data_IF_436682999288
#
_entry.id   IF_436682999288
#
_cell.length_a   1.000
_cell.length_b   1.000
_cell.length_c   1.000
_cell.angle_alpha   90.00
_cell.angle_beta   90.00
_cell.angle_gamma   90.00
#
_symmetry.space_group_name_H-M   'P 1'
#
loop_
_entity.id
_entity.type
_entity.pdbx_description
1 polymer ?
#
# COMPACT_ATOMS: atom_id res chain seq x y z
N UNK A 1 53.60 44.08 -17.85
CA UNK A 1 52.86 44.28 -16.73
C UNK A 1 51.67 44.59 -16.68
N UNK A 2 50.35 44.27 -17.93
CA UNK A 2 49.23 44.56 -18.34
C UNK A 2 48.42 43.72 -18.35
N UNK A 3 48.99 42.34 -18.14
CA UNK A 3 47.87 41.32 -18.04
C UNK A 3 47.38 40.62 -16.63
N UNK A 4 48.15 41.17 -15.50
CA UNK A 4 47.54 40.53 -13.97
C UNK A 4 46.65 41.69 -13.27
N UNK A 5 46.12 43.47 -14.00
CA UNK A 5 45.57 44.13 -13.10
C UNK A 5 44.28 43.69 -14.11
N UNK A 6 44.15 43.54 -15.24
CA UNK A 6 42.76 43.06 -16.02
C UNK A 6 41.78 42.23 -15.26
N UNK A 7 42.58 41.09 -15.25
CA UNK A 7 42.41 39.49 -14.18
C UNK A 7 41.57 40.09 -12.73
N UNK A 8 42.28 40.85 -12.13
CA UNK A 8 42.19 41.27 -11.09
C UNK A 8 40.64 42.10 -10.30
N UNK A 9 40.40 42.91 -11.91
CA UNK A 9 39.61 43.60 -12.69
C UNK A 9 38.02 42.94 -12.75
N UNK A 10 38.33 42.10 -13.52
CA UNK A 10 37.41 40.87 -14.42
C UNK A 10 36.89 40.52 -12.87
N UNK A 11 37.48 39.72 -11.93
CA UNK A 11 37.46 38.91 -10.80
C UNK A 11 36.14 40.04 -9.63
N UNK A 12 36.61 40.82 -9.58
CA UNK A 12 35.56 42.03 -8.89
C UNK A 12 34.36 41.99 -9.79
N UNK A 13 34.40 42.56 -10.72
CA UNK A 13 32.83 42.24 -12.21
C UNK A 13 32.02 41.55 -12.05
N UNK A 14 32.22 40.27 -11.43
CA UNK A 14 31.55 39.23 -11.46
C UNK A 14 30.42 39.15 -9.91
N UNK A 15 30.62 39.84 -8.97
CA UNK A 15 29.53 39.84 -7.72
C UNK A 15 28.79 41.38 -7.85
N UNK A 16 27.80 41.15 -9.33
CA UNK A 16 27.06 42.47 -9.02
C UNK A 16 25.77 41.55 -8.20
N UNK A 17 25.38 42.36 -7.44
CA UNK A 17 24.33 42.02 -6.06
C UNK A 17 22.91 41.10 -6.75
N UNK A 18 22.73 42.09 -8.13
CA UNK A 18 21.47 41.91 -9.40
C UNK A 18 21.45 40.18 -9.61
N UNK A 19 22.66 39.43 -9.91
CA UNK A 19 22.33 38.14 -10.06
C UNK A 19 21.99 37.33 -8.42
N UNK A 20 22.58 38.24 -7.77
CA UNK A 20 22.14 37.21 -6.75
C UNK A 20 20.20 36.90 -6.11
N UNK A 21 20.02 38.53 -6.37
CA UNK A 21 18.90 38.79 -6.49
C UNK A 21 17.48 38.02 -7.66
N UNK A 22 18.47 38.03 -9.02
CA UNK A 22 17.63 37.21 -9.63
C UNK A 22 17.96 35.84 -9.97
N UNK A 23 18.29 35.32 -8.67
CA UNK A 23 18.44 33.69 -8.34
C UNK A 23 17.17 33.42 -7.37
N UNK A 24 16.51 34.56 -6.89
CA UNK A 24 15.94 34.48 -5.77
C UNK A 24 14.56 34.78 -6.35
N UNK A 25 13.91 34.38 -7.58
CA UNK A 25 12.80 34.67 -7.82
C UNK A 25 12.66 33.38 -8.92
N UNK A 26 12.93 32.06 -8.54
CA UNK A 26 12.88 31.05 -9.15
C UNK A 26 11.32 31.28 -8.58
N UNK A 27 10.56 31.17 -10.12
CA UNK A 27 9.31 30.55 -9.77
C UNK A 27 9.16 29.40 -9.60
N UNK A 28 8.34 29.08 -8.10
CA UNK A 28 8.59 28.13 -7.28
C UNK A 28 7.52 27.56 -7.83
N UNK A 29 8.05 26.25 -8.38
CA UNK A 29 6.71 24.88 -8.72
C UNK A 29 5.54 25.12 -7.26
N UNK A 30 4.57 25.16 -8.13
CA UNK A 30 3.82 25.26 -6.95
C UNK A 30 3.67 24.01 -6.01
N UNK A 31 2.24 23.98 -5.12
CA UNK A 31 2.56 22.54 -4.22
C UNK A 31 2.38 21.53 -5.18
N UNK A 32 3.26 20.22 -4.65
CA UNK A 32 2.73 19.14 -5.54
C UNK A 32 2.55 17.74 -4.20
N UNK A 33 1.63 17.36 -4.95
CA UNK A 33 1.65 15.64 -4.21
C UNK A 33 2.42 15.01 -4.23
N UNK A 34 3.30 14.46 -3.31
CA UNK A 34 3.95 13.48 -3.04
C UNK A 34 3.13 11.96 -2.67
N UNK A 35 3.23 10.81 -3.90
CA UNK A 35 2.41 9.75 -3.46
C UNK A 35 3.38 8.46 -3.06
N UNK A 36 3.80 7.84 -2.07
CA UNK A 36 4.68 6.77 -1.93
C UNK A 36 3.79 5.49 -1.77
N UNK A 37 4.22 4.94 -2.66
CA UNK A 37 3.58 3.42 -2.82
C UNK A 37 4.62 2.31 -2.29
N UNK A 38 4.31 1.23 -1.30
CA UNK A 38 4.82 0.96 -0.52
C UNK A 38 4.48 -1.10 -0.49
N UNK A 39 5.20 -1.34 -1.53
CA UNK A 39 4.45 -3.03 -2.65
C UNK A 39 4.52 -3.99 -0.34
N UNK A 40 3.67 -4.87 -0.46
CA UNK A 40 4.08 -5.95 0.28
C UNK A 40 5.11 -6.90 -0.16
N UNK A 41 4.59 -8.13 1.02
CA UNK A 41 5.90 -9.03 0.08
C UNK A 41 5.73 -9.99 -1.04
N UNK A 42 6.52 -10.07 -2.04
CA UNK A 42 7.06 -10.39 -3.21
C UNK A 42 6.16 -9.47 -4.58
N UNK A 43 5.25 -8.85 -3.89
CA UNK A 43 5.15 -7.08 -4.65
C UNK A 43 5.91 -6.79 -5.35
N UNK A 44 5.81 -6.94 -6.85
CA UNK A 44 6.81 -6.29 -7.60
C UNK A 44 6.13 -5.90 -9.07
N UNK A 45 6.48 -4.71 -10.09
CA UNK A 45 5.88 -4.47 -11.32
C UNK A 45 5.84 -5.62 -12.02
N UNK A 46 5.95 -6.80 -12.33
CA UNK A 46 6.12 -7.75 -13.00
C UNK A 46 4.57 -7.94 -13.12
N UNK A 47 4.21 -8.69 -14.42
CA UNK A 47 2.67 -9.21 -14.33
C UNK A 47 1.92 -10.01 -13.23
N UNK A 48 3.05 -11.42 -13.11
CA UNK A 48 2.77 -12.48 -12.27
C UNK A 48 3.17 -11.87 -10.52
N UNK A 49 3.43 -10.52 -10.07
CA UNK A 49 3.37 -10.32 -8.78
C UNK A 49 2.85 -8.89 -8.57
N UNK A 50 1.84 -8.36 -9.58
CA UNK A 50 1.30 -7.44 -9.60
C UNK A 50 0.01 -7.19 -8.64
N UNK A 51 0.27 -6.58 -7.84
CA UNK A 51 -0.36 -5.62 -6.42
C UNK A 51 -1.09 -4.51 -6.95
N UNK A 52 -2.41 -4.17 -6.21
CA UNK A 52 -2.83 -3.18 -5.88
C UNK A 52 -2.10 -2.04 -5.70
N UNK A 53 -0.81 -1.82 -5.59
CA UNK A 53 -0.14 -0.80 -5.40
C UNK A 53 0.71 -0.53 -6.52
N UNK A 54 1.37 -1.75 -7.41
CA UNK A 54 1.74 -2.31 -8.59
C UNK A 54 1.04 -1.28 -9.65
N UNK A 55 -0.60 -1.46 -9.71
CA UNK A 55 -1.27 -1.27 -10.41
C UNK A 55 -1.49 0.30 -9.94
N UNK A 56 -2.11 0.91 -8.92
CA UNK A 56 -2.03 2.50 -8.59
C UNK A 56 -0.69 2.75 -9.41
N UNK A 57 0.41 3.05 -8.62
CA UNK A 57 1.64 3.62 -9.62
C UNK A 57 1.55 3.48 -11.03
N UNK A 58 1.45 2.00 -11.43
CA UNK A 58 1.19 2.05 -13.17
C UNK A 58 0.56 3.40 -13.49
N UNK A 59 -1.18 3.20 -12.82
CA UNK A 59 -1.98 4.24 -12.94
C UNK A 59 -1.94 5.52 -13.22
N UNK A 60 -0.82 5.93 -11.74
CA UNK A 60 -0.76 7.25 -11.26
C UNK A 60 0.76 7.63 -11.91
N UNK A 61 1.66 7.09 -12.66
CA UNK A 61 2.43 7.82 -13.48
C UNK A 61 1.99 7.73 -15.04
N UNK A 62 1.14 7.20 -15.19
CA UNK A 62 0.52 7.31 -16.68
C UNK A 62 -0.41 7.94 -16.66
N UNK A 63 -1.73 8.83 -15.29
CA UNK A 63 -2.59 9.43 -15.49
C UNK A 63 -2.62 10.98 -14.71
N UNK A 64 -2.09 10.86 -13.95
CA UNK A 64 -1.24 11.67 -12.93
C UNK A 64 -0.12 12.59 -13.28
N UNK A 65 0.45 13.32 -13.97
CA UNK A 65 1.23 14.11 -14.54
C UNK A 65 1.79 14.95 -13.35
N UNK A 66 1.08 15.32 -12.41
CA UNK A 66 1.54 16.35 -11.58
C UNK A 66 1.92 16.16 -10.22
N UNK A 67 2.03 14.50 -10.11
CA UNK A 67 2.07 13.80 -9.00
C UNK A 67 3.30 13.35 -9.07
N UNK A 68 4.08 13.44 -8.09
CA UNK A 68 5.09 12.96 -7.89
C UNK A 68 5.19 11.28 -6.93
N UNK A 69 5.42 10.37 -7.84
CA UNK A 69 5.16 9.49 -7.53
C UNK A 69 6.76 8.15 -7.09
N UNK A 70 6.65 7.49 -6.21
CA UNK A 70 7.06 6.68 -5.45
C UNK A 70 6.68 5.37 -5.63
N UNK A 71 7.94 4.50 -6.01
CA UNK A 71 7.29 2.83 -5.68
C UNK A 71 8.34 2.65 -5.27
N UNK A 72 8.14 1.44 -3.69
CA UNK A 72 9.01 0.80 -2.87
C UNK A 72 8.62 -0.65 -3.49
N UNK A 73 9.39 -1.29 -4.03
CA UNK A 73 9.31 -2.53 -4.44
C UNK A 73 8.91 -3.61 -2.99
N UNK A 74 8.33 -4.32 -2.83
CA UNK A 74 8.15 -5.32 -1.93
C UNK A 74 9.60 -6.48 -1.96
N UNK A 75 9.40 -6.90 -0.52
CA UNK A 75 10.86 -8.05 -0.22
C UNK A 75 10.62 -8.90 -1.26
N UNK A 76 11.46 -9.75 -1.62
CA UNK A 76 11.87 -10.38 -2.82
C UNK A 76 12.89 -11.36 -2.07
N UNK A 77 11.86 -12.31 -2.68
CA UNK A 77 12.79 -13.80 -2.04
C UNK A 77 13.59 -14.53 -3.30
N UNK A 78 14.74 -14.85 -3.12
CA UNK A 78 15.45 -15.56 -4.34
C UNK A 78 15.49 -17.00 -3.96
N UNK A 79 15.90 -17.56 -2.42
CA UNK A 79 16.04 -18.76 -2.69
C UNK A 79 15.70 -19.27 -1.35
N UNK A 80 16.06 -21.02 -0.45
CA UNK A 80 15.91 -21.15 0.45
C UNK A 80 17.18 -20.84 1.54
N UNK A 81 18.05 -20.29 0.92
CA UNK A 81 19.26 -19.79 1.97
C UNK A 81 18.99 -18.18 2.55
N UNK A 82 17.69 -17.16 1.85
CA UNK A 82 17.41 -15.90 2.04
C UNK A 82 16.34 -16.10 2.80
N UNK A 83 15.94 -17.43 3.99
CA UNK A 83 14.84 -17.46 5.00
C UNK A 83 15.26 -17.13 6.23
N UNK A 84 16.94 -16.84 6.06
CA UNK A 84 16.94 -15.97 8.01
C UNK A 84 16.63 -14.64 7.22
N UNK A 85 17.23 -14.25 6.19
CA UNK A 85 17.34 -12.55 5.93
C UNK A 85 15.72 -11.98 6.17
N UNK A 86 14.58 -12.50 6.11
CA UNK A 86 13.43 -12.20 5.73
C UNK A 86 12.69 -12.94 7.15
N UNK A 87 13.28 -13.41 7.59
CA UNK A 87 12.56 -14.07 9.18
C UNK A 87 13.12 -13.20 10.11
N UNK A 88 14.21 -12.16 10.17
CA UNK A 88 14.60 -11.12 10.65
C UNK A 88 13.93 -9.30 10.14
N UNK A 89 12.66 -9.49 9.68
CA UNK A 89 12.69 -7.95 8.95
C UNK A 89 13.59 -7.06 8.86
N UNK A 90 14.85 -7.38 8.20
CA UNK A 90 15.80 -6.33 8.01
C UNK A 90 15.42 -5.95 6.69
N UNK A 91 14.85 -5.92 5.66
CA UNK A 91 13.99 -5.87 4.01
C UNK A 91 13.30 -4.86 4.07
N UNK A 92 12.08 -4.53 5.55
CA UNK A 92 11.13 -3.61 5.82
C UNK A 92 11.73 -1.96 6.06
N UNK A 93 13.41 -2.48 6.99
CA UNK A 93 13.86 -1.18 7.44
C UNK A 93 14.40 0.10 5.92
N UNK A 94 15.28 -0.86 5.06
CA UNK A 94 15.94 -0.45 4.17
C UNK A 94 14.59 -0.11 3.09
N UNK A 95 13.30 -0.55 3.14
CA UNK A 95 12.47 -0.01 1.98
C UNK A 95 11.58 1.56 3.10
N UNK A 96 11.70 1.59 4.14
CA UNK A 96 11.84 2.60 4.84
C UNK A 96 12.63 3.69 4.77
N UNK A 97 13.72 3.51 4.63
CA UNK A 97 14.70 4.21 4.61
C UNK A 97 15.04 5.26 3.21
N UNK A 98 15.14 4.08 2.21
CA UNK A 98 14.65 4.80 0.63
C UNK A 98 13.57 5.73 0.80
N UNK A 99 12.42 4.88 0.75
CA UNK A 99 11.46 5.76 1.06
C UNK A 99 11.48 7.94 2.15
N UNK A 100 11.73 7.21 2.31
CA UNK A 100 12.08 8.43 3.69
C UNK A 100 13.59 9.26 2.77
N UNK A 101 14.46 8.80 2.58
CA UNK A 101 15.35 9.54 2.04
C UNK A 101 14.65 10.05 0.60
N UNK A 102 14.22 9.42 -0.37
CA UNK A 102 13.54 9.89 -1.16
C UNK A 102 12.81 11.13 -1.13
N UNK A 103 11.65 11.61 -0.23
CA UNK A 103 10.73 11.80 0.25
C UNK A 103 11.42 13.71 0.55
N UNK A 104 12.70 12.73 1.63
CA UNK A 104 13.45 13.76 2.14
C UNK A 104 13.75 15.23 0.85
N UNK A 105 14.74 14.66 -0.29
CA UNK A 105 15.03 14.82 -1.28
C UNK A 105 14.30 16.04 -1.88
N UNK A 106 13.07 15.81 -2.04
CA UNK A 106 11.65 16.21 -2.91
C UNK A 106 11.06 17.18 -2.06
N UNK A 107 10.72 16.94 -0.88
CA UNK A 107 9.51 17.54 -0.08
C UNK A 107 9.97 19.62 0.02
N UNK A 108 8.97 20.02 -0.27
CA UNK A 108 9.09 21.55 0.00
C UNK A 108 8.18 21.85 1.25
N UNK A 109 8.38 22.71 1.87
CA UNK A 109 7.46 23.11 2.60
C UNK A 109 5.98 23.47 1.64
N UNK A 110 4.89 23.32 2.00
CA UNK A 110 3.38 23.28 1.27
C UNK A 110 3.08 22.07 0.42
N UNK A 111 3.73 21.32 0.44
CA UNK A 111 3.36 19.85 -0.40
C UNK A 111 3.08 18.81 0.32
N UNK A 112 1.69 17.72 -0.10
CA UNK A 112 1.31 17.30 0.58
C UNK A 112 2.17 16.03 0.78
N UNK A 113 1.54 14.97 1.39
CA UNK A 113 2.40 13.71 1.11
C UNK A 113 0.98 12.33 1.56
N UNK A 114 0.85 11.66 0.61
CA UNK A 114 0.02 10.60 0.68
C UNK A 114 1.28 9.14 0.39
N UNK A 115 1.07 8.44 1.61
CA UNK A 115 1.95 7.24 2.05
C UNK A 115 0.81 6.21 2.02
N UNK A 116 0.40 5.12 1.26
CA UNK A 116 0.49 4.15 1.14
C UNK A 116 0.97 2.70 0.63
N UNK A 117 0.81 1.53 1.36
CA UNK A 117 1.35 0.72 1.46
C UNK A 117 0.10 -0.92 2.09
N UNK A 118 0.75 -2.14 1.19
CA UNK A 118 0.13 -3.09 1.62
C UNK A 118 0.58 -4.09 2.15
N UNK A 119 0.46 -5.18 3.11
CA UNK A 119 0.83 -6.04 4.29
C UNK A 119 1.72 -5.08 4.64
N UNK A 120 2.67 -5.85 5.13
CA UNK A 120 4.45 -5.40 5.06
C UNK A 120 5.06 -3.78 4.55
N UNK A 121 4.44 -3.75 3.64
CA UNK A 121 4.26 -2.44 3.10
C UNK A 121 3.28 -1.55 3.22
N UNK A 122 2.20 -2.13 4.10
CA UNK A 122 1.12 -0.92 4.96
C UNK A 122 1.96 -0.80 6.07
N UNK A 123 2.99 -1.43 6.61
CA UNK A 123 3.58 -1.77 7.69
C UNK A 123 4.43 -0.71 7.83
N UNK A 124 5.38 -0.36 6.89
CA UNK A 124 6.15 0.26 6.24
C UNK A 124 5.62 1.92 5.77
N UNK A 125 4.70 2.34 5.17
CA UNK A 125 3.69 3.36 5.48
C UNK A 125 3.59 4.12 6.42
N UNK A 126 2.88 3.42 7.69
CA UNK A 126 2.74 3.84 8.64
C UNK A 126 4.17 4.08 9.67
N UNK A 127 5.01 2.89 9.70
CA UNK A 127 6.39 3.41 10.35
C UNK A 127 7.10 4.91 9.57
N UNK A 128 6.88 5.04 8.55
CA UNK A 128 7.45 6.17 7.67
C UNK A 128 6.55 7.13 8.06
N UNK A 129 5.31 7.18 8.34
CA UNK A 129 4.53 8.16 9.17
C UNK A 129 5.08 8.87 10.49
N UNK A 130 5.20 7.49 11.29
CA UNK A 130 5.84 7.60 12.72
C UNK A 130 6.94 8.11 12.89
N UNK A 131 8.22 7.86 11.86
CA UNK A 131 9.53 8.79 11.55
C UNK A 131 9.15 9.77 11.25
N UNK A 132 8.61 10.53 10.48
CA UNK A 132 8.33 11.44 10.38
C UNK A 132 7.56 12.63 11.69
N UNK A 133 7.33 11.92 12.30
CA UNK A 133 6.52 12.44 13.28
C UNK A 133 7.15 13.00 14.31
N UNK A 134 8.06 11.55 14.56
CA UNK A 134 8.46 11.49 15.72
C UNK A 134 10.01 12.24 15.31
N UNK A 135 11.06 11.82 14.64
CA UNK A 135 12.09 12.15 14.28
C UNK A 135 12.21 13.45 13.54
N UNK A 136 10.88 13.99 12.65
CA UNK A 136 11.54 15.02 11.59
C UNK A 136 11.98 14.66 10.30
N UNK A 137 11.06 15.06 9.05
CA UNK A 137 11.92 14.87 7.71
C UNK A 137 13.21 16.25 7.30
N UNK A 138 13.93 15.20 7.14
CA UNK A 138 15.45 15.93 6.68
C UNK A 138 15.53 17.23 5.55
N UNK A 139 15.64 18.46 5.26
CA UNK A 139 15.76 19.15 4.52
C UNK A 139 16.76 18.45 3.55
N UNK A 140 15.99 18.83 1.77
CA UNK A 140 17.14 18.53 0.90
C UNK A 140 18.31 18.95 1.20
N UNK A 141 18.86 19.44 1.20
CA UNK A 141 20.27 19.84 1.96
C UNK A 141 21.27 19.32 2.82
N UNK A 142 20.31 18.13 3.60
CA UNK A 142 21.13 17.13 4.54
C UNK A 142 20.46 15.96 4.04
N UNK A 143 19.60 15.66 3.60
CA UNK A 143 19.07 14.44 2.61
C UNK A 143 20.02 13.38 2.18
N UNK A 144 21.42 13.34 2.59
CA UNK A 144 22.37 12.63 2.90
C UNK A 144 21.78 10.79 3.53
N UNK A 145 22.72 9.96 2.64
CA UNK A 145 22.72 8.77 3.02
C UNK A 145 22.87 8.30 4.74
N UNK A 146 24.11 9.24 4.91
CA UNK A 146 24.23 9.26 6.57
C UNK A 146 23.36 9.82 7.75
N UNK A 147 22.69 10.79 7.45
CA UNK A 147 21.58 11.28 7.68
C UNK A 147 20.33 10.98 7.69
N UNK A 148 20.06 10.04 6.76
CA UNK A 148 18.72 9.25 6.78
C UNK A 148 19.09 8.25 7.87
N UNK A 149 20.12 7.14 7.42
CA UNK A 149 20.73 6.08 8.37
C UNK A 149 20.29 6.64 10.19
N UNK A 150 20.69 7.53 10.20
CA UNK A 150 20.71 8.23 11.38
C UNK A 150 19.35 8.73 12.12
N UNK A 151 18.61 9.17 11.03
CA UNK A 151 17.53 9.59 11.59
C UNK A 151 16.70 8.29 11.49
N UNK A 152 16.45 6.93 11.01
CA UNK A 152 16.27 5.72 11.07
C UNK A 152 16.54 5.08 12.63
N UNK A 153 17.98 5.15 12.80
CA UNK A 153 18.33 4.83 14.05
C UNK A 153 17.53 5.59 15.22
N UNK A 154 17.40 6.92 15.10
CA UNK A 154 16.59 7.35 16.23
C UNK A 154 15.51 6.91 16.29
N UNK A 155 14.71 6.52 15.33
CA UNK A 155 13.44 5.88 15.48
C UNK A 155 13.31 4.62 15.60
N UNK A 156 14.75 3.95 15.57
CA UNK A 156 14.13 2.72 16.00
C UNK A 156 14.77 2.23 17.06
N UNK A 157 15.69 3.35 17.91
CA UNK A 157 16.24 2.94 19.03
C UNK A 157 15.42 3.79 20.64
N UNK A 158 14.44 4.68 19.97
CA UNK A 158 13.48 5.31 21.06
C UNK A 158 14.66 6.89 21.19
N UNK A 159 15.36 7.27 20.15
CA UNK A 159 16.35 8.31 21.09
C UNK A 159 16.26 9.48 21.68
N UNK A 160 16.59 9.40 22.97
CA UNK A 160 16.06 10.88 24.09
C UNK A 160 15.35 12.02 23.33
N UNK A 161 14.41 12.45 24.03
CA UNK A 161 13.91 13.75 23.39
C UNK A 161 14.74 15.21 23.29
N UNK A 162 15.82 15.08 24.12
CA UNK A 162 17.03 16.17 23.91
C UNK A 162 17.77 16.34 22.40
N UNK A 163 18.09 14.97 22.00
CA UNK A 163 18.61 14.14 21.17
C UNK A 163 17.73 14.52 19.69
N UNK A 164 16.53 14.20 19.73
CA UNK A 164 15.75 14.12 18.89
C UNK A 164 15.30 15.43 18.07
N UNK A 165 15.36 16.26 19.67
CA UNK A 165 14.89 18.08 19.26
C UNK A 165 16.33 18.55 18.79
N UNK A 166 17.68 18.23 19.06
CA UNK A 166 18.57 18.67 18.42
C UNK A 166 18.98 18.55 17.21
N UNK A 167 18.54 17.46 16.54
CA UNK A 167 18.50 16.63 15.17
C UNK A 167 17.56 17.55 14.63
N UNK A 168 16.43 17.68 15.04
CA UNK A 168 14.79 18.36 14.42
C UNK A 168 15.50 19.53 14.11
N UNK A 169 16.11 20.30 14.95
CA UNK A 169 16.37 21.59 14.96
C UNK A 169 17.39 21.87 13.87
N UNK A 170 18.56 21.41 13.72
CA UNK A 170 19.20 21.14 13.28
C UNK A 170 19.17 20.74 11.69
N UNK A 171 18.57 19.79 11.42
CA UNK A 171 18.71 18.89 10.05
C UNK A 171 17.46 19.13 9.20
N UNK A 172 16.29 18.67 10.11
CA UNK A 172 15.20 18.57 9.36
C UNK A 172 13.93 20.29 9.19
N UNK A 173 12.82 19.91 8.30
CA UNK A 173 12.02 20.46 8.12
C UNK A 173 11.21 20.65 10.37
N UNK A 174 10.33 22.16 10.09
CA UNK A 174 9.66 22.25 11.19
C UNK A 174 8.86 21.83 11.74
N UNK A 175 7.62 21.59 10.33
CA UNK A 175 6.58 20.52 10.26
C UNK A 175 6.39 20.23 9.37
N UNK A 176 5.79 18.80 9.09
CA UNK A 176 5.47 18.43 8.00
C UNK A 176 4.77 17.33 8.13
N UNK A 177 3.41 17.87 7.88
CA UNK A 177 1.96 17.18 7.74
C UNK A 177 1.72 16.12 6.88
N UNK A 178 1.52 14.80 6.96
CA UNK A 178 1.25 13.70 6.37
C UNK A 178 -0.50 13.82 6.10
N UNK A 179 -0.46 14.08 4.78
CA UNK A 179 -2.08 14.30 4.18
C UNK A 179 -3.19 12.77 4.23
N UNK A 180 -2.29 11.89 3.97
CA UNK A 180 -2.65 10.37 4.37
C UNK A 180 -1.99 9.38 4.53
N UNK A 181 -2.22 8.29 4.88
CA UNK A 181 -2.02 6.85 5.09
C UNK A 181 -3.16 6.17 5.05
N UNK A 182 -2.66 5.50 3.78
CA UNK A 182 -3.55 4.31 3.08
C UNK A 182 -3.12 3.06 3.69
N UNK A 183 -3.89 1.97 4.06
CA UNK A 183 -3.31 0.50 4.18
C UNK A 183 -4.24 -0.26 3.55
N UNK A 184 -3.43 -1.25 2.77
CA UNK A 184 -4.64 -2.64 2.92
C UNK A 184 -3.59 -3.44 3.77
N UNK A 185 -4.53 -4.24 4.40
CA UNK A 185 -4.91 -5.58 5.51
C UNK A 185 -2.86 -5.09 6.08
N UNK A 186 -2.71 -4.34 7.10
CA UNK A 186 -1.56 -4.43 7.66
C UNK A 186 -1.14 -5.51 8.73
N UNK A 187 0.07 -6.46 8.47
CA UNK A 187 0.36 -7.16 9.14
C UNK A 187 1.93 -6.48 10.16
N UNK A 188 1.74 -7.40 11.01
CA UNK A 188 3.00 -7.31 11.37
C UNK A 188 4.19 -7.70 10.51
N UNK A 189 5.61 -6.87 10.72
CA UNK A 189 6.43 -7.73 10.12
C UNK A 189 7.08 -8.78 10.73
N UNK A 190 6.46 -9.44 11.63
CA UNK A 190 7.28 -10.51 12.61
C UNK A 190 7.18 -12.10 11.71
N UNK A 191 9.13 -12.49 12.08
CA UNK A 191 9.30 -13.34 11.76
C UNK A 191 7.78 -14.58 11.80
N UNK A 192 7.57 -15.45 10.79
CA UNK A 192 6.59 -16.65 10.41
C UNK A 192 7.06 -17.45 11.34
N UNK A 193 6.08 -18.01 12.01
CA UNK A 193 6.10 -19.13 13.64
C UNK A 193 5.58 -20.13 11.54
N UNK A 194 6.47 -21.01 11.70
CA UNK A 194 6.24 -22.65 11.00
C UNK A 194 6.44 -23.72 12.39
N UNK A 195 6.03 -24.92 12.24
CA UNK A 195 5.77 -25.80 13.06
C UNK A 195 6.72 -26.74 12.93
N UNK A 196 7.79 -26.85 14.01
CA UNK A 196 8.98 -27.41 13.73
C UNK A 196 10.13 -26.69 14.19
N UNK A 197 10.03 -25.52 13.47
CA UNK A 197 10.88 -24.25 13.56
C UNK A 197 10.58 -23.21 14.90
N UNK A 198 10.63 -24.01 16.14
CA UNK A 198 10.90 -22.94 17.79
C UNK A 198 11.98 -22.68 17.47
N UNK A 199 11.89 -21.14 18.17
CA UNK A 199 12.83 -19.93 18.31
C UNK A 199 13.94 -19.71 17.21
N UNK A 200 13.16 -18.94 16.51
CA UNK A 200 13.49 -17.88 15.99
C UNK A 200 13.57 -16.34 16.78
N UNK A 201 13.58 -15.63 17.52
CA UNK A 201 12.95 -14.25 18.34
C UNK A 201 13.24 -12.99 17.24
N UNK A 202 12.81 -12.87 16.25
CA UNK A 202 13.14 -11.76 15.19
C UNK A 202 13.37 -10.20 15.86
N UNK A 203 14.44 -10.16 15.79
CA UNK A 203 14.59 -8.55 16.19
C UNK A 203 13.39 -8.02 16.30
N UNK A 204 13.18 -7.39 17.58
CA UNK A 204 11.80 -6.55 17.20
C UNK A 204 11.77 -5.30 16.23
N UNK A 205 11.38 -5.07 15.32
CA UNK A 205 10.74 -3.76 14.57
C UNK A 205 10.01 -3.39 15.42
N UNK A 206 9.97 -3.02 16.58
CA UNK A 206 8.62 -2.48 17.87
C UNK A 206 7.94 -1.76 16.78
N UNK A 207 6.37 -2.21 16.20
CA UNK A 207 5.91 -1.17 15.79
C UNK A 207 5.30 0.15 16.64
N UNK A 208 5.89 0.87 16.86
CA UNK A 208 5.80 1.96 17.81
C UNK A 208 4.62 3.00 17.97
N UNK A 209 3.72 2.36 17.29
CA UNK A 209 2.35 3.24 17.74
C UNK A 209 0.88 2.20 17.45
N UNK A 210 0.41 2.06 18.10
CA UNK A 210 -1.16 1.45 17.25
C UNK A 210 -2.04 2.49 16.95
N UNK A 211 -1.62 3.61 17.58
CA UNK A 211 -2.30 5.19 17.08
C UNK A 211 -1.63 5.65 15.70
N UNK A 212 -3.03 6.47 15.26
CA UNK A 212 -2.02 7.51 14.20
C UNK A 212 -1.76 8.59 14.79
N UNK A 213 -1.04 9.01 14.28
CA UNK A 213 0.08 10.15 14.54
C UNK A 213 -0.98 11.37 14.43
N UNK A 214 -0.17 12.68 15.32
CA UNK A 214 -0.75 13.38 15.45
C UNK A 214 -0.24 14.91 14.14
N UNK A 215 0.74 14.35 13.57
CA UNK A 215 1.09 14.92 12.17
C UNK A 215 0.18 14.22 10.99
N UNK A 216 -0.16 13.02 11.09
CA UNK A 216 -1.34 12.68 10.07
C UNK A 216 -2.35 13.04 9.80
N UNK A 217 -3.49 13.43 9.24
CA UNK A 217 -4.71 14.04 8.94
C UNK A 217 -5.47 13.40 8.91
N UNK A 218 -5.42 12.13 7.83
CA UNK A 218 -6.48 11.40 7.58
C UNK A 218 -5.79 9.45 7.46
N UNK A 219 -6.36 8.77 8.35
CA UNK A 219 -5.75 7.13 8.23
C UNK A 219 -6.94 6.25 7.80
N UNK A 220 -7.00 6.12 6.12
CA UNK A 220 -7.73 4.43 5.76
C UNK A 220 -7.14 3.33 5.50
N UNK A 221 -8.04 2.48 6.14
CA UNK A 221 -7.44 0.75 6.35
C UNK A 221 -8.24 -0.43 5.35
N UNK A 222 -8.01 -0.75 4.80
CA UNK A 222 -8.94 -1.85 3.77
C UNK A 222 -8.51 -3.06 4.59
N UNK A 223 -9.29 -3.80 4.71
CA UNK A 223 -9.03 -5.18 5.56
C UNK A 223 -9.53 -6.11 5.26
N UNK A 224 -9.10 -7.19 5.16
CA UNK A 224 -9.55 -8.52 4.88
C UNK A 224 -10.51 -9.62 5.87
N UNK A 225 -11.59 -9.44 5.58
CA UNK A 225 -12.81 -10.17 6.25
C UNK A 225 -12.45 -11.89 6.02
N UNK A 226 -12.21 -12.31 5.39
CA UNK A 226 -12.07 -13.87 4.96
C UNK A 226 -10.74 -14.25 5.13
N UNK A 227 -9.64 -13.55 5.76
CA UNK A 227 -8.45 -14.08 5.92
C UNK A 227 -8.37 -14.73 7.49
N UNK A 228 -8.01 -16.03 7.40
CA UNK A 228 -8.09 -17.04 8.55
C UNK A 228 -6.54 -17.25 9.30
N UNK A 229 -5.34 -16.95 7.68
CA UNK A 229 -4.39 -17.46 8.70
C UNK A 229 -3.98 -16.51 10.24
N UNK A 230 -3.19 -16.99 10.69
CA UNK A 230 -2.95 -16.34 12.22
C UNK A 230 -1.67 -15.66 12.13
N UNK A 231 -0.63 -15.96 11.46
CA UNK A 231 0.36 -15.53 10.65
C UNK A 231 0.13 -14.13 10.03
N UNK A 232 -0.88 -13.95 9.40
CA UNK A 232 -1.52 -12.49 8.98
C UNK A 232 -2.69 -11.63 9.88
N UNK A 233 -2.76 -11.84 11.12
CA UNK A 233 -3.36 -10.87 11.81
C UNK A 233 -3.26 -9.64 12.05
N UNK A 234 -3.89 -8.71 11.48
CA UNK A 234 -4.14 -7.62 11.35
C UNK A 234 -3.92 -6.52 11.90
N UNK A 235 -2.64 -5.46 12.03
CA UNK A 235 -3.32 -4.41 12.72
C UNK A 235 -3.94 -3.64 13.16
N UNK A 236 -5.01 -3.67 13.58
CA UNK A 236 -6.28 -2.66 14.05
C UNK A 236 -5.21 -1.34 14.13
N UNK A 237 -5.83 -0.05 13.93
CA UNK A 237 -5.61 1.15 14.62
C UNK A 237 -6.50 1.48 15.54
N UNK A 238 -5.63 2.70 16.76
CA UNK A 238 -6.70 2.52 18.10
C UNK A 238 -6.79 3.94 17.69
N UNK A 239 -8.36 3.94 17.88
CA UNK A 239 -8.94 5.29 18.07
C UNK A 239 -8.98 6.17 19.45
N UNK A 240 -8.82 5.51 20.25
CA UNK A 240 -9.49 6.04 21.31
C UNK A 240 -8.42 7.11 21.53
N UNK A 241 -7.05 7.34 21.10
CA UNK A 241 -6.27 8.29 21.45
C UNK A 241 -5.89 9.65 20.21
N UNK A 242 -6.34 9.04 19.11
CA UNK A 242 -6.53 9.43 17.88
C UNK A 242 -7.64 11.11 17.15
N UNK A 243 -8.89 10.50 17.86
CA UNK A 243 -10.13 10.75 17.44
C UNK A 243 -10.79 9.79 16.16
N UNK A 244 -11.61 9.18 17.07
CA UNK A 244 -12.61 7.86 15.44
C UNK A 244 -12.71 9.16 14.19
N UNK A 245 -13.23 10.38 14.00
CA UNK A 245 -12.77 10.94 13.00
C UNK A 245 -11.99 10.95 12.36
N UNK A 246 -10.74 11.00 12.19
CA UNK A 246 -9.55 10.50 11.30
C UNK A 246 -9.22 9.25 10.93
N UNK A 247 -9.60 8.09 11.07
CA UNK A 247 -9.52 7.03 11.17
C UNK A 247 -10.98 6.61 10.66
N UNK A 248 -10.65 6.38 9.23
CA UNK A 248 -11.64 4.79 8.98
C UNK A 248 -10.66 3.14 8.46
N UNK A 249 -11.68 2.20 9.22
CA UNK A 249 -11.29 0.99 8.76
C UNK A 249 -12.74 0.25 8.32
N UNK A 250 -12.08 -0.15 6.73
CA UNK A 250 -13.47 -1.02 6.05
C UNK A 250 -13.22 -2.37 5.66
N UNK A 251 -13.63 -3.30 6.13
CA UNK A 251 -13.67 -4.59 6.34
C UNK A 251 -14.49 -4.89 4.44
N UNK A 252 -13.41 -5.87 3.98
CA UNK A 252 -13.81 -6.40 2.74
C UNK A 252 -13.81 -7.67 2.40
N UNK A 253 -14.57 -8.10 1.76
CA UNK A 253 -14.85 -9.85 1.31
C UNK A 253 -13.70 -10.13 0.42
N UNK A 254 -12.85 -11.13 1.00
CA UNK A 254 -11.61 -12.05 0.40
C UNK A 254 -10.73 -12.07 1.66
N UNK A 255 -9.38 -12.98 1.38
CA UNK A 255 -8.30 -13.14 2.04
C UNK A 255 -7.79 -12.00 1.73
N UNK A 256 -6.29 -12.09 2.39
CA UNK A 256 -5.74 -10.84 2.33
C UNK A 256 -4.81 -10.53 0.90
N UNK A 257 -4.58 -11.56 0.13
CA UNK A 257 -4.20 -11.27 -1.36
C UNK A 257 -5.02 -10.98 -2.53
N UNK A 258 -6.74 -10.70 -1.87
CA UNK A 258 -7.72 -9.68 -2.49
C UNK A 258 -7.89 -8.63 -2.23
N UNK A 259 -7.75 -8.60 -0.65
CA UNK A 259 -7.27 -7.36 -0.20
C UNK A 259 -6.36 -6.23 -1.15
N UNK A 260 -5.20 -6.75 -1.17
CA UNK A 260 -3.69 -6.11 -1.90
C UNK A 260 -3.74 -6.26 -3.19
N UNK A 261 -4.70 -7.37 -3.71
CA UNK A 261 -4.53 -7.52 -5.20
C UNK A 261 -3.12 -8.48 -5.48
N UNK A 262 -3.00 -9.19 -4.70
CA UNK A 262 -1.50 -10.06 -4.41
C UNK A 262 -2.05 -11.83 -5.17
N UNK A 263 -2.50 -11.82 -6.14
CA UNK A 263 -3.54 -12.67 -7.20
C UNK A 263 -2.38 -13.86 -7.48
N UNK A 264 -0.82 -13.95 -7.75
CA UNK A 264 -0.37 -14.55 -8.50
C UNK A 264 -0.80 -14.47 -9.81
N UNK A 265 -1.34 -15.93 -10.50
CA UNK A 265 -1.64 -16.30 -11.48
C UNK A 265 -3.29 -16.73 -11.73
N UNK A 266 -4.10 -16.58 -10.43
CA UNK A 266 -5.14 -16.39 -10.33
C UNK A 266 -5.82 -14.66 -10.69
N UNK A 267 -5.97 -14.35 -12.42
CA UNK A 267 -6.93 -13.33 -12.86
C UNK A 267 -8.09 -13.01 -12.27
N UNK A 268 -9.01 -14.04 -12.40
CA UNK A 268 -10.48 -14.27 -11.88
C UNK A 268 -11.07 -13.09 -11.04
N UNK A 269 -9.74 -12.97 -9.74
CA UNK A 269 -10.01 -12.99 -8.36
C UNK A 269 -10.05 -11.02 -8.83
N UNK A 270 -9.30 -10.39 -9.78
CA UNK A 270 -8.83 -8.94 -10.09
C UNK A 270 -10.24 -8.43 -9.75
N UNK A 271 -11.43 -8.75 -10.37
CA UNK A 271 -12.60 -7.67 -9.89
C UNK A 271 -12.65 -7.71 -8.67
N UNK A 272 -12.99 -8.84 -7.77
CA UNK A 272 -12.61 -8.29 -6.34
C UNK A 272 -11.56 -7.53 -5.43
N UNK A 273 -10.51 -7.72 -5.88
CA UNK A 273 -9.37 -7.05 -5.42
C UNK A 273 -9.10 -5.41 -5.91
N UNK A 274 -9.75 -5.33 -6.82
CA UNK A 274 -10.19 -3.44 -7.33
C UNK A 274 -10.68 -2.83 -6.74
N UNK A 275 -12.09 -3.73 -5.72
CA UNK A 275 -13.11 -2.84 -4.82
C UNK A 275 -12.10 -2.30 -3.57
N UNK A 276 -11.54 -2.83 -3.38
CA UNK A 276 -10.45 -2.15 -1.96
C UNK A 276 -9.40 -1.26 -2.69
N UNK A 277 -9.01 -0.88 -4.18
CA UNK A 277 -8.12 -0.67 -4.58
C UNK A 277 -9.18 0.57 -5.10
N UNK A 278 -9.96 0.58 -5.92
CA UNK A 278 -10.88 1.80 -5.81
C UNK A 278 -11.22 2.60 -4.46
N UNK A 279 -11.60 2.31 -3.47
CA UNK A 279 -12.03 2.72 -2.44
C UNK A 279 -10.67 3.32 -2.06
N UNK A 280 -10.25 3.12 -1.62
CA UNK A 280 -8.44 3.71 -1.54
C UNK A 280 -8.13 5.04 -1.88
N UNK A 281 -8.02 4.87 -3.53
CA UNK A 281 -7.94 6.02 -4.30
C UNK A 281 -9.30 6.95 -4.44
N UNK A 282 -10.33 6.71 -4.24
CA UNK A 282 -11.73 7.46 -3.71
C UNK A 282 -11.69 8.43 -2.38
N UNK A 283 -10.90 7.65 -1.49
CA UNK A 283 -10.70 8.10 0.06
C UNK A 283 -9.48 9.29 -0.84
N UNK A 284 -8.32 8.91 -1.56
CA UNK A 284 -7.34 10.26 -2.03
C UNK A 284 -8.09 11.46 -2.74
N UNK A 285 -8.72 11.19 -3.46
CA UNK A 285 -9.46 11.78 -4.41
C UNK A 285 -10.44 12.78 -3.40
N UNK A 286 -10.90 12.34 -2.52
CA UNK A 286 -11.90 13.12 -2.29
C UNK A 286 -10.73 14.41 -0.81
N UNK A 287 -9.15 13.79 -0.77
CA UNK A 287 -8.58 14.74 -0.05
C UNK A 287 -8.11 15.52 -1.42
N UNK A 288 -8.78 16.31 -2.16
CA UNK A 288 -8.11 16.69 -3.63
C UNK A 288 -7.16 15.85 -4.10
N UNK A 289 -6.81 14.66 -4.16
CA UNK A 289 -5.43 14.40 -5.13
C UNK A 289 -6.33 14.23 -6.43
N UNK A 290 -5.45 15.14 -7.04
CA UNK A 290 -6.12 15.20 -8.79
C UNK A 290 -6.28 13.62 -9.34
N UNK A 291 -7.32 13.13 -9.85
CA UNK A 291 -7.43 12.36 -10.63
C UNK A 291 -8.01 12.52 -11.79
N UNK A 292 -8.22 11.92 -12.92
CA UNK A 292 -8.58 12.16 -14.22
C UNK A 292 -10.03 11.91 -14.01
N UNK A 293 -10.85 12.48 -15.09
CA UNK A 293 -12.62 11.99 -14.70
C UNK A 293 -12.43 10.59 -15.29
N UNK A 294 -13.30 10.10 -14.44
CA UNK A 294 -13.90 8.59 -14.56
C UNK A 294 -12.64 7.32 -15.25
N UNK A 295 -11.40 7.76 -13.78
CA UNK A 295 -10.52 7.10 -13.45
C UNK A 295 -10.98 5.91 -13.07
N UNK A 296 -12.20 5.81 -12.03
CA UNK A 296 -12.39 4.19 -11.78
C UNK A 296 -13.07 3.34 -12.52
N UNK A 297 -13.29 3.57 -13.77
CA UNK A 297 -13.99 2.62 -14.42
C UNK A 297 -12.93 2.00 -15.67
N UNK A 298 -11.74 2.29 -15.10
CA UNK A 298 -10.22 1.38 -15.50
C UNK A 298 -9.86 0.09 -14.69
N UNK A 299 -10.75 -0.02 -13.60
CA UNK A 299 -10.76 -0.66 -12.57
C UNK A 299 -11.87 -1.46 -12.02
N UNK A 300 -11.94 -3.01 -13.11
CA UNK A 300 -13.35 -3.76 -13.29
C UNK A 300 -13.73 -3.55 -11.96
N UNK A 301 -14.69 -3.83 -11.31
CA UNK A 301 -14.98 -4.00 -9.88
C UNK A 301 -16.68 -5.37 -10.20
N UNK A 302 -16.06 -6.50 -8.72
CA UNK A 302 -17.38 -7.43 -9.23
C UNK A 302 -16.95 -7.82 -7.61
N UNK A 303 -18.21 -7.78 -6.70
CA UNK A 303 -18.30 -8.30 -5.71
C UNK A 303 -18.54 -9.81 -5.59
N UNK A 304 -19.06 -10.32 -6.47
CA UNK A 304 -19.48 -11.88 -6.59
C UNK A 304 -18.31 -12.10 -7.00
N UNK A 305 -17.04 -11.97 -7.95
CA UNK A 305 -15.72 -12.36 -7.99
C UNK A 305 -14.92 -13.84 -7.42
N UNK A 306 -14.25 -14.60 -7.72
CA UNK A 306 -14.03 -15.47 -6.71
C UNK A 306 -12.54 -15.06 -6.11
N UNK A 307 -12.59 -15.23 -4.65
CA UNK A 307 -11.30 -15.15 -3.83
C UNK A 307 -10.23 -15.84 -3.99
N UNK A 308 -9.38 -15.76 -4.02
CA UNK A 308 -8.00 -16.16 -3.66
C UNK A 308 -8.07 -17.23 -2.83
N UNK A 309 -8.38 -16.96 -2.14
CA UNK A 309 -8.91 -18.03 -1.17
C UNK A 309 -7.56 -18.15 0.13
N UNK A 310 -7.91 -18.63 1.45
CA UNK A 310 -6.44 -18.58 2.33
C UNK A 310 -6.11 -19.90 2.24
N UNK A 311 -6.17 -20.74 0.98
CA UNK A 311 -5.48 -22.19 1.09
C UNK A 311 -4.93 -22.38 -0.56
N UNK A 312 -4.44 -21.47 -1.23
CA UNK A 312 -3.84 -21.12 -2.71
C UNK A 312 -2.50 -21.46 -2.70
N UNK A 313 -1.48 -21.89 -3.22
CA UNK A 313 -0.35 -21.70 -3.21
C UNK A 313 0.15 -21.90 -1.62
N UNK A 314 1.25 -21.23 -1.75
CA UNK A 314 1.90 -21.08 -0.11
C UNK A 314 1.24 -20.94 1.07
N UNK A 315 0.18 -20.61 1.15
CA UNK A 315 -0.80 -20.21 1.69
C UNK A 315 -1.47 -21.76 2.76
N UNK A 316 -1.17 -23.02 2.27
CA UNK A 316 -1.39 -24.15 2.42
C UNK A 316 -0.33 -24.51 3.90
N UNK A 317 0.83 -23.97 4.14
CA UNK A 317 1.93 -24.10 4.69
C UNK A 317 1.60 -22.94 6.43
N UNK A 318 0.60 -22.04 6.17
CA UNK A 318 0.10 -21.93 7.31
C UNK A 318 -1.10 -22.55 8.25
N UNK A 319 -0.66 -23.58 8.77
CA UNK A 319 -1.73 -24.60 10.01
C UNK A 319 -2.00 -23.53 10.65
N UNK A 320 -1.77 -22.83 11.64
CA UNK A 320 -2.63 -21.91 12.53
C UNK A 320 -3.39 -20.84 11.88
N UNK A 321 -4.58 -21.52 11.87
CA UNK A 321 -5.81 -20.70 11.76
C UNK A 321 -7.06 -20.25 12.44
N UNK A 322 -7.39 -18.52 12.36
CA UNK A 322 -8.17 -18.01 13.30
C UNK A 322 -9.14 -17.22 12.83
N UNK A 323 -10.79 -17.16 12.60
CA UNK A 323 -11.60 -16.17 12.55
C UNK A 323 -10.62 -14.68 12.86
N UNK A 324 -10.70 -13.75 12.01
CA UNK A 324 -11.11 -12.19 11.63
C UNK A 324 -12.09 -11.91 12.85
N UNK A 325 -11.66 -11.13 13.94
CA UNK A 325 -12.66 -10.46 14.97
C UNK A 325 -12.30 -8.82 14.25
N UNK A 326 -14.16 -8.55 14.11
CA UNK A 326 -14.67 -7.59 13.40
C UNK A 326 -15.14 -6.08 14.85
N UNK A 327 -15.21 -5.45 14.59
CA UNK A 327 -15.07 -4.38 15.65
C UNK A 327 -14.76 -4.33 16.86
N UNK A 328 -12.96 -4.49 16.60
CA UNK A 328 -12.47 -4.15 18.09
C UNK A 328 -11.92 -2.50 18.20
N UNK A 329 -12.23 -1.56 17.57
CA UNK A 329 -12.22 -0.41 17.90
C UNK A 329 -13.74 0.65 16.96
N UNK A 330 -13.99 1.64 17.26
CA UNK A 330 -15.40 2.37 16.93
C UNK A 330 -15.18 2.71 15.20
N UNK A 331 -13.84 2.53 15.42
CA UNK A 331 -13.44 3.22 13.80
C UNK A 331 -13.76 2.40 12.33
N UNK A 332 -14.53 1.06 13.27
CA UNK A 332 -14.51 -0.22 11.56
C UNK A 332 -15.68 -0.41 11.63
N UNK A 333 -15.93 -0.59 10.14
CA UNK A 333 -17.10 -0.60 9.27
C UNK A 333 -17.30 -2.05 8.42
N UNK A 334 -18.15 -2.35 8.30
CA UNK A 334 -18.06 -3.39 6.66
C UNK A 334 -18.19 -2.53 5.70
N UNK A 335 -17.11 -2.88 4.56
CA UNK A 335 -17.74 -2.00 3.51
C UNK A 335 -19.22 -2.24 2.31
N UNK A 336 -20.06 -1.11 1.99
CA UNK A 336 -21.23 -1.83 1.61
C UNK A 336 -21.33 -3.04 0.21
N UNK A 337 -19.78 -3.27 -0.45
CA UNK A 337 -19.91 -4.43 -1.26
C UNK A 337 -20.11 -5.60 -0.55
N UNK A 338 -19.62 -5.70 1.04
CA UNK A 338 -19.75 -7.03 1.81
C UNK A 338 -21.43 -7.59 1.73
N UNK A 339 -21.79 -8.63 1.27
CA UNK A 339 -22.40 -9.49 1.69
C UNK A 339 -21.90 -10.43 2.45
N UNK A 340 -23.13 -10.84 3.73
CA UNK A 340 -22.31 -11.92 4.78
C UNK A 340 -23.31 -13.31 4.24
N UNK A 341 -22.75 -13.99 3.56
CA UNK A 341 -23.09 -15.71 3.57
C UNK A 341 -23.70 -16.25 4.86
N UNK A 342 -24.51 -17.06 5.01
CA UNK A 342 -25.29 -18.12 5.75
C UNK A 342 -24.04 -17.87 6.92
N UNK A 343 -22.82 -18.57 6.76
CA UNK A 343 -22.09 -19.13 7.61
C UNK A 343 -20.42 -17.86 6.79
N UNK A 344 -21.02 -16.50 8.02
CA UNK A 344 -19.41 -16.09 7.87
C UNK A 344 -17.79 -16.67 8.72
N UNK A 345 -16.48 -16.69 8.40
CA UNK A 345 -16.05 -16.91 9.06
C UNK A 345 -15.09 -15.86 10.02
N UNK A 346 -15.85 -14.72 9.76
CA UNK A 346 -15.39 -13.63 10.68
C UNK A 346 -16.18 -13.58 12.08
N UNK A 347 -15.86 -13.57 13.13
CA UNK A 347 -15.99 -13.01 14.25
C UNK A 347 -16.77 -11.25 14.91
N UNK A 348 -17.94 -11.48 15.03
CA UNK A 348 -18.60 -10.13 15.09
C UNK A 348 -18.75 -9.55 16.70
N UNK A 349 -17.86 -8.72 17.10
CA UNK A 349 -17.90 -8.12 18.33
C UNK A 349 -19.76 -7.17 18.18
N UNK A 350 -20.62 -7.26 19.29
CA UNK A 350 -21.91 -6.93 19.43
C UNK A 350 -22.18 -5.50 19.27
N UNK A 351 -20.90 -4.20 19.14
CA UNK A 351 -21.28 -3.27 18.47
C UNK A 351 -21.32 -2.64 16.98
N UNK A 352 -20.37 -3.50 16.27
CA UNK A 352 -21.00 -4.07 14.52
C UNK A 352 -22.30 -4.15 14.45
N UNK A 353 -23.13 -5.24 15.27
CA UNK A 353 -24.64 -5.50 15.31
C UNK A 353 -25.50 -4.08 15.11
N UNK A 354 -25.54 -3.32 13.83
CA UNK A 354 -26.13 -2.38 13.94
C UNK A 354 -27.06 -2.35 12.06
N UNK A 355 -28.15 -2.01 11.88
CA UNK A 355 -29.14 -3.63 11.37
C UNK A 355 -28.96 -3.37 9.52
N UNK A 356 -27.91 -2.66 9.15
CA UNK A 356 -28.07 -2.69 7.71
C UNK A 356 -26.78 -3.69 7.07
N UNK A 357 -26.36 -4.80 7.86
CA UNK A 357 -26.35 -6.42 7.43
C UNK A 357 -27.60 -6.65 6.23
N UNK A 358 -27.18 -6.49 5.47
CA UNK A 358 -28.46 -6.96 4.11
C UNK A 358 -28.18 -8.67 4.07
N UNK A 359 -28.78 -9.51 4.83
CA UNK A 359 -28.43 -10.84 5.63
C UNK A 359 -29.59 -11.12 4.04
N UNK A 360 -29.33 -12.16 3.00
CA UNK A 360 -29.36 -12.50 1.80
C UNK A 360 -30.54 -13.49 2.44
N UNK A 361 -31.82 -13.32 2.12
CA UNK A 361 -32.62 -14.84 2.39
C UNK A 361 -32.12 -16.02 1.57
N UNK A 362 -32.65 -16.73 2.45
CA UNK A 362 -31.95 -18.13 2.25
C UNK A 362 -32.78 -18.88 0.92
N UNK A 363 -32.15 -18.89 -0.26
CA UNK A 363 -32.59 -19.45 -1.40
C UNK A 363 -33.61 -20.19 -1.41
N UNK A 364 -34.74 -20.10 -2.01
CA UNK A 364 -35.76 -21.85 -1.53
C UNK A 364 -34.94 -22.94 -1.97
N UNK A 365 -34.82 -23.99 -1.85
CA UNK A 365 -34.68 -25.19 -2.27
C UNK A 365 -35.60 -25.38 -3.14
N UNK A 366 -34.87 -25.54 -4.77
CA UNK A 366 -35.20 -25.98 -6.18
C UNK A 366 -37.05 -27.06 -5.58
N UNK A 367 -37.85 -26.43 -5.91
CA UNK A 367 -39.33 -27.25 -5.47
C UNK A 367 -39.08 -28.48 -6.31
N UNK A 368 -38.46 -29.55 -6.46
CA UNK A 368 -39.04 -31.15 -7.50
C UNK A 368 -40.34 -30.78 -7.26
N UNK A 369 -40.77 -30.21 -8.47
CA UNK A 369 -42.55 -30.58 -9.55
C UNK A 369 -42.00 -31.33 -10.39
N UNK A 370 -42.70 -32.70 -10.10
CA UNK A 370 -42.99 -33.45 -11.50
C UNK A 370 -43.47 -33.33 -12.35
N UNK A 371 -43.70 -32.90 -13.54
CA UNK A 371 -44.27 -33.21 -14.70
C UNK A 371 -43.37 -34.20 -16.22
N UNK A 372 -43.48 -35.47 -15.96
CA UNK A 372 -43.21 -35.84 -16.59
C UNK A 372 -44.48 -36.13 -17.78
N UNK A 373 -44.52 -35.43 -18.80
CA UNK A 373 -45.37 -35.63 -19.91
C UNK A 373 -44.97 -35.76 -20.91
N UNK A 374 -45.14 -37.01 -22.02
CA UNK A 374 -44.55 -37.84 -23.01
C UNK A 374 -44.25 -37.05 -24.09
N UNK A 375 -43.36 -37.95 -24.68
CA UNK A 375 -43.40 -37.85 -26.07
C UNK A 375 -42.32 -37.17 -26.57
N UNK A 376 -41.34 -37.16 -27.61
CA UNK A 376 -40.98 -38.67 -28.53
C UNK A 376 -39.79 -38.28 -29.78
N UNK A 377 -39.44 -39.12 -30.06
CA UNK A 377 -38.41 -39.29 -31.15
C UNK A 377 -37.13 -38.23 -31.68
N UNK A 378 -36.03 -39.29 -31.52
CA UNK A 378 -35.14 -39.60 -32.34
C UNK A 378 -34.85 -38.34 -33.10
N UNK A 379 -32.84 -38.22 -33.60
CA UNK A 379 -32.75 -37.16 -34.58
C UNK A 379 -31.14 -37.23 -34.62
N UNK A 380 -30.38 -38.51 -34.72
CA UNK A 380 -28.78 -38.32 -34.86
C UNK A 380 -28.56 -37.62 -36.19
N UNK A 381 -27.46 -37.13 -36.23
CA UNK A 381 -27.02 -36.33 -37.33
C UNK A 381 -25.68 -35.22 -37.17
N UNK A 382 -24.79 -36.08 -37.74
CA UNK A 382 -23.18 -35.62 -37.69
C UNK A 382 -22.71 -34.67 -38.87
N UNK A 383 -22.05 -33.84 -38.85
CA UNK A 383 -21.84 -33.17 -39.82
C UNK A 383 -21.18 -31.64 -38.74
N UNK A 384 -19.42 -31.24 -38.77
CA UNK A 384 -18.66 -31.66 -39.88
C UNK A 384 -17.70 -30.14 -39.95
N UNK A 385 -16.73 -30.05 -39.78
CA UNK A 385 -15.34 -28.97 -40.53
C UNK A 385 -15.25 -27.64 -39.81
N UNK A 386 -14.21 -28.04 -39.16
CA UNK A 386 -12.94 -26.42 -39.18
C UNK A 386 -12.75 -25.72 -38.98
N UNK A 387 -11.22 -25.39 -38.31
CA UNK A 387 -10.83 -24.76 -37.54
C UNK A 387 -10.36 -23.45 -39.02
N UNK A 388 -9.83 -21.79 -38.37
CA UNK A 388 -9.70 -21.23 -39.23
C UNK A 388 -8.35 -20.63 -37.97
N UNK A 389 -7.37 -20.41 -37.65
CA UNK A 389 -6.08 -20.27 -36.86
C UNK A 389 -6.00 -18.97 -38.58
N UNK A 390 -5.73 -17.99 -37.87
CA UNK A 390 -5.17 -16.28 -38.59
C UNK A 390 -4.20 -15.77 -37.80
N UNK A 391 -3.07 -15.95 -37.67
CA UNK A 391 -2.05 -14.77 -36.58
C UNK A 391 -1.35 -14.27 -37.95
N UNK A 392 -0.68 -13.13 -37.35
CA UNK A 392 0.30 -11.94 -37.25
C UNK A 392 0.48 -11.32 -37.26
N UNK A 393 1.39 -10.29 -37.05
CA UNK A 393 2.82 -10.44 -36.88
C UNK A 393 3.87 -9.88 -35.73
N UNK A 394 4.81 -10.06 -35.47
CA UNK A 394 5.79 -9.77 -34.59
C UNK A 394 6.35 -8.64 -34.74
N UNK A 395 6.73 -7.35 -34.09
CA UNK A 395 7.27 -6.52 -34.32
C UNK A 395 8.23 -6.13 -33.73
N UNK A 396 9.54 -6.82 -32.98
CA UNK A 396 10.68 -6.20 -32.10
C UNK A 396 11.45 -4.77 -32.90
N UNK A 397 11.47 -4.35 -32.04
CA UNK A 397 13.33 -4.25 -32.33
C UNK A 397 14.22 -4.09 -30.80
N UNK A 398 15.24 -4.65 -31.39
CA UNK A 398 16.38 -5.02 -30.46
C UNK A 398 17.11 -3.33 -30.07
N UNK A 399 17.82 -3.26 -28.73
CA UNK A 399 19.36 -3.08 -28.89
C UNK A 399 19.61 -3.43 -27.32
N UNK A 400 20.71 -4.23 -26.92
CA UNK A 400 21.21 -3.74 -25.56
C UNK A 400 22.68 -3.21 -26.56
N UNK A 401 23.04 -2.20 -25.40
CA UNK A 401 24.32 -1.80 -25.64
C UNK A 401 25.26 -0.62 -24.61
#
# INVERSE_FOLDING_TARGET
>A
MRGLFERLISAFRRRSPERAEARQVAHGRGPLDHVLLLDGTMGSLRPDRLTSIGMIYRFLRRAAPKVSVYYGRGLQWREWHDVSDVWFGFGVNKQIERAYGWLAMRYRPGDRIFLIGYSRGAFAARSLAGMIERVGLLRPEHAIERNTRLAWRHYETEAPAPIMAGFRRSLCHESVPVEMVGAFDTVQALGIRLPFFWLVRAAQVRFHDHHLGQSVHHGYQALALDETRSVLEPLIWDSAGTGAARIEQRWFRGAHGDIGGQLGHFGDARPLANIPLVWMLERAEGLGLVLPPGWAQEFARDATAPSVGTWGGWAKFFWLRAPRVVGRDPSEGLHESVTLPERSHALFRPRILRPEIRRVPPQAPAAEGSELGRHDEAGGGAGGVEASVLGAPDLAPRDAG
#
